data_IF_795195742836
#
_entry.id   IF_795195742836
#
_cell.length_a   1.000
_cell.length_b   1.000
_cell.length_c   1.000
_cell.angle_alpha   90.00
_cell.angle_beta   90.00
_cell.angle_gamma   90.00
#
_symmetry.space_group_name_H-M   'P 1'
#
loop_
_entity.id
_entity.type
_entity.pdbx_description
1 polymer ?
#
# COMPACT_ATOMS: atom_id res chain seq x y z
N UNK A 1 6.35 -46.77 23.47
CA UNK A 1 5.25 -45.89 22.97
C UNK A 1 5.43 -44.59 23.61
N UNK A 2 5.93 -43.66 24.53
CA UNK A 2 6.20 -42.45 25.13
C UNK A 2 7.16 -41.93 24.01
N UNK A 3 8.32 -42.75 23.76
CA UNK A 3 9.54 -42.39 22.93
C UNK A 3 9.09 -41.89 21.49
N UNK A 4 8.22 -42.09 21.21
CA UNK A 4 8.04 -42.32 19.22
C UNK A 4 6.78 -40.86 19.54
N UNK A 5 5.93 -40.97 20.47
CA UNK A 5 5.37 -39.95 20.87
C UNK A 5 6.01 -38.40 20.75
N UNK A 6 7.18 -38.55 21.80
CA UNK A 6 7.95 -37.01 21.97
C UNK A 6 8.86 -36.86 20.64
N UNK A 7 8.86 -37.54 19.99
CA UNK A 7 9.74 -37.25 18.40
C UNK A 7 8.87 -36.83 17.64
N UNK A 8 7.83 -37.56 17.80
CA UNK A 8 6.59 -37.00 16.47
C UNK A 8 6.23 -35.09 17.25
N UNK A 9 6.32 -34.87 18.02
CA UNK A 9 5.82 -33.94 18.85
C UNK A 9 7.06 -32.72 18.14
N UNK A 10 8.19 -33.22 18.50
CA UNK A 10 9.56 -32.19 18.34
C UNK A 10 9.15 -32.22 16.26
N UNK A 11 9.80 -33.00 15.77
CA UNK A 11 9.29 -32.91 14.28
C UNK A 11 7.95 -32.06 14.08
N UNK A 12 7.00 -31.85 14.42
CA UNK A 12 5.80 -30.91 14.17
C UNK A 12 6.32 -29.78 14.66
N UNK A 13 7.08 -29.51 15.41
CA UNK A 13 7.56 -28.25 16.26
C UNK A 13 8.87 -27.17 15.44
N UNK A 14 9.38 -28.21 14.52
CA UNK A 14 10.65 -27.88 13.86
C UNK A 14 9.67 -27.41 12.35
N UNK A 15 8.39 -27.80 11.80
CA UNK A 15 7.75 -27.64 10.77
C UNK A 15 7.02 -26.07 10.51
N UNK A 16 6.54 -25.49 12.15
CA UNK A 16 6.18 -24.28 11.80
C UNK A 16 7.51 -23.40 11.89
N UNK A 17 8.46 -23.65 12.37
CA UNK A 17 9.68 -22.47 12.20
C UNK A 17 10.49 -22.36 10.69
N UNK A 18 9.96 -23.66 10.07
CA UNK A 18 10.69 -23.54 8.74
C UNK A 18 10.44 -22.91 7.87
N UNK A 19 8.77 -22.44 7.88
CA UNK A 19 7.37 -21.83 7.58
C UNK A 19 8.13 -20.11 7.48
N UNK A 20 8.53 -19.80 8.84
CA UNK A 20 8.66 -18.36 8.83
C UNK A 20 10.34 -17.61 7.97
N UNK A 21 11.18 -18.71 8.52
CA UNK A 21 12.30 -18.51 7.78
C UNK A 21 12.03 -18.05 6.14
N UNK A 22 11.33 -18.49 5.83
CA UNK A 22 10.98 -18.36 3.81
C UNK A 22 10.52 -17.03 3.71
N UNK A 23 9.95 -16.41 4.24
CA UNK A 23 9.74 -14.91 4.13
C UNK A 23 10.83 -13.98 4.14
N UNK A 24 10.89 -13.46 2.88
CA UNK A 24 11.65 -12.21 2.37
C UNK A 24 11.27 -11.20 1.89
N UNK A 25 12.11 -10.31 2.98
CA UNK A 25 11.44 -8.76 2.30
C UNK A 25 12.37 -7.62 1.10
N UNK A 26 11.72 -7.26 0.25
CA UNK A 26 12.52 -6.34 -1.02
C UNK A 26 12.09 -5.08 -1.41
N UNK A 27 12.94 -4.31 -0.76
CA UNK A 27 12.51 -2.85 -1.07
C UNK A 27 12.14 -2.41 -2.74
N UNK A 28 11.43 -2.28 -3.31
CA UNK A 28 11.08 -2.08 -4.44
C UNK A 28 11.09 -0.16 -5.32
N UNK A 29 10.74 0.45 -4.22
CA UNK A 29 10.57 2.10 -4.27
C UNK A 29 10.74 3.03 -3.29
N UNK A 30 11.20 4.10 -3.34
CA UNK A 30 10.97 4.71 -2.28
C UNK A 30 9.81 6.03 -2.33
N UNK A 31 9.04 6.27 -1.66
CA UNK A 31 7.46 7.07 -1.53
C UNK A 31 7.51 8.44 -0.15
N UNK A 32 7.12 9.52 -0.93
CA UNK A 32 7.40 10.57 0.15
C UNK A 32 5.46 10.13 0.85
N UNK A 33 5.35 9.88 2.01
CA UNK A 33 4.08 9.79 2.94
C UNK A 33 3.22 9.19 1.73
N UNK A 34 3.20 7.62 1.53
CA UNK A 34 2.00 6.93 0.66
C UNK A 34 1.30 6.72 1.82
N UNK A 35 0.20 6.78 1.39
CA UNK A 35 -1.44 6.61 2.25
C UNK A 35 -2.33 5.76 2.00
N UNK A 36 -2.42 5.52 0.70
CA UNK A 36 -3.74 4.72 -0.09
C UNK A 36 -2.62 3.92 -1.55
N UNK A 37 -3.07 2.82 -1.76
CA UNK A 37 -2.38 1.80 -3.13
C UNK A 37 -3.75 0.89 -2.89
N UNK A 38 -4.24 0.83 -4.89
CA UNK A 38 -4.34 -0.41 -4.92
C UNK A 38 -3.99 -0.86 -6.45
N UNK A 39 -4.03 -2.28 -7.07
CA UNK A 39 -3.83 -2.65 -8.19
C UNK A 39 -4.44 -2.41 -9.35
N UNK A 40 -3.62 -1.90 -10.08
CA UNK A 40 -4.12 -1.93 -11.84
C UNK A 40 -3.81 -2.65 -12.58
N UNK A 41 -3.02 -3.29 -12.34
CA UNK A 41 -2.83 -4.40 -12.91
C UNK A 41 -1.90 -5.60 -12.12
N UNK A 42 -1.79 -6.89 -12.82
CA UNK A 42 -0.54 -7.72 -12.08
C UNK A 42 0.61 -7.17 -11.43
N UNK A 43 1.24 -6.00 -12.30
CA UNK A 43 2.80 -5.88 -12.28
C UNK A 43 3.05 -4.40 -11.15
N UNK A 44 1.24 -3.49 -11.81
CA UNK A 44 1.41 -2.58 -11.51
C UNK A 44 0.25 -1.78 -10.20
N UNK A 45 0.81 -0.50 -9.29
CA UNK A 45 0.13 -0.43 -8.40
C UNK A 45 -0.23 1.11 -8.34
N UNK A 46 -1.22 1.13 -8.03
CA UNK A 46 -1.43 3.00 -7.99
C UNK A 46 -1.14 3.35 -6.28
N UNK A 47 -0.47 4.55 -6.33
CA UNK A 47 -0.21 4.76 -5.07
C UNK A 47 -0.76 6.30 -4.59
N UNK A 48 -1.32 6.67 -3.63
CA UNK A 48 -1.56 8.33 -3.74
C UNK A 48 -0.55 8.70 -2.15
N UNK A 49 0.59 9.51 -2.58
CA UNK A 49 1.54 10.32 -1.56
C UNK A 49 0.14 11.54 -0.91
N UNK A 50 0.12 11.40 0.22
CA UNK A 50 -0.33 12.36 1.01
C UNK A 50 -0.32 13.81 0.69
N UNK A 51 1.19 14.04 -0.28
CA UNK A 51 1.61 15.72 -0.24
C UNK A 51 1.15 15.74 -1.50
N UNK A 52 0.36 14.87 -2.18
CA UNK A 52 -0.39 15.40 -3.47
C UNK A 52 -0.35 14.68 -4.42
N UNK A 53 0.62 13.74 -4.54
CA UNK A 53 1.27 13.22 -5.59
C UNK A 53 0.66 11.80 -5.95
N UNK A 54 0.61 10.97 -6.75
CA UNK A 54 -0.21 9.99 -7.28
C UNK A 54 0.41 9.64 -8.62
N UNK A 55 1.01 7.79 -7.97
CA UNK A 55 2.32 7.85 -8.97
C UNK A 55 1.76 6.26 -8.92
N UNK A 56 2.18 5.59 -10.52
CA UNK A 56 1.99 4.37 -10.45
C UNK A 56 3.22 3.70 -10.83
N UNK A 57 3.74 2.59 -9.87
CA UNK A 57 4.61 1.56 -9.68
C UNK A 57 4.77 0.33 -10.21
N UNK A 58 5.57 -0.15 -11.34
CA UNK A 58 6.02 -1.34 -11.68
C UNK A 58 6.77 -2.07 -10.79
N UNK A 59 5.88 -2.89 -10.15
CA UNK A 59 6.60 -4.12 -8.75
C UNK A 59 7.74 -5.07 -9.16
N UNK A 60 7.67 -4.97 -10.47
CA UNK A 60 8.76 -6.04 -11.25
C UNK A 60 10.07 -5.13 -11.44
N UNK A 61 10.32 -3.88 -11.83
CA UNK A 61 11.63 -3.16 -11.27
C UNK A 61 11.53 -1.61 -10.80
N UNK A 62 10.59 -1.50 -10.65
CA UNK A 62 10.91 -0.75 -9.27
C UNK A 62 10.46 1.03 -10.01
N UNK A 63 9.82 0.96 -11.34
CA UNK A 63 9.78 2.17 -12.37
C UNK A 63 8.51 2.73 -11.62
N UNK A 64 8.83 4.06 -11.29
CA UNK A 64 7.48 4.86 -11.11
C UNK A 64 7.18 5.65 -12.10
N UNK A 65 5.87 6.30 -12.43
CA UNK A 65 5.80 7.35 -13.06
C UNK A 65 4.87 8.18 -12.28
N UNK A 66 4.61 9.23 -12.53
CA UNK A 66 3.70 10.35 -11.60
C UNK A 66 2.53 10.67 -12.84
N UNK A 67 1.09 10.80 -11.95
CA UNK A 67 0.16 11.10 -13.15
C UNK A 67 -0.13 12.69 -12.53
N UNK A 68 -0.26 12.87 -13.44
CA UNK A 68 -0.61 14.72 -12.66
C UNK A 68 -2.17 14.74 -13.09
N UNK A 69 -2.73 15.97 -12.02
CA UNK A 69 -4.22 15.96 -11.40
C UNK A 69 -4.48 17.29 -10.98
N UNK A 70 -5.34 17.68 -11.13
CA UNK A 70 -5.96 19.43 -10.95
C UNK A 70 -6.44 18.98 -9.75
N UNK A 71 -6.52 18.10 -8.27
CA UNK A 71 -7.10 18.08 -7.74
C UNK A 71 -7.08 19.06 -6.23
N UNK A 72 -8.35 19.45 -5.85
CA UNK A 72 -8.06 20.68 -4.97
C UNK A 72 -8.08 20.06 -3.77
N UNK A 73 -6.46 19.59 -3.27
CA UNK A 73 -6.75 19.42 -1.86
C UNK A 73 -5.78 20.29 -0.83
N UNK A 74 -6.00 20.00 0.26
CA UNK A 74 -5.52 20.62 1.19
C UNK A 74 -4.72 19.35 1.90
N UNK A 75 -3.14 19.51 1.90
CA UNK A 75 -2.76 18.81 3.21
C UNK A 75 -2.34 19.42 4.63
N UNK A 76 -3.15 18.95 5.36
CA UNK A 76 -2.87 19.64 6.72
C UNK A 76 -3.25 18.53 7.82
N UNK A 77 -2.75 18.67 9.18
CA UNK A 77 -2.98 17.16 10.39
C UNK A 77 -2.58 15.91 9.41
N UNK A 78 -4.05 15.47 9.25
CA UNK A 78 -4.40 13.55 8.74
C UNK A 78 -4.50 13.52 7.50
N UNK A 79 -4.61 15.24 6.81
CA UNK A 79 -5.25 15.58 5.62
C UNK A 79 -4.21 15.58 4.28
N UNK A 80 -4.97 15.74 3.01
CA UNK A 80 -4.29 15.61 1.91
C UNK A 80 -5.26 14.61 1.00
N UNK A 81 -4.26 14.26 -0.16
CA UNK A 81 -5.00 12.65 -0.49
C UNK A 81 -4.54 11.18 0.07
N UNK A 82 -5.52 11.00 0.11
CA UNK A 82 -6.03 10.05 0.78
C UNK A 82 -5.98 8.42 0.36
N UNK A 83 -6.91 8.06 0.55
CA UNK A 83 -7.12 6.32 0.08
C UNK A 83 -7.25 6.64 -1.72
N UNK A 84 -6.93 5.44 -2.34
CA UNK A 84 -7.48 5.11 -3.85
C UNK A 84 -7.72 3.93 -4.22
N UNK A 85 -8.81 3.62 -4.66
CA UNK A 85 -8.88 2.29 -5.23
C UNK A 85 -9.43 2.41 -7.00
N UNK A 86 -8.62 1.41 -7.86
CA UNK A 86 -8.89 0.31 -8.92
C UNK A 86 -10.03 -0.20 -8.91
N UNK A 87 -11.17 0.48 -9.81
CA UNK A 87 -12.21 -0.35 -9.97
C UNK A 87 -13.22 -0.16 -11.33
N UNK A 88 -13.69 -1.41 -12.26
CA UNK A 88 -14.47 -1.27 -13.14
C UNK A 88 -13.80 -0.27 -14.36
N UNK A 89 -12.66 0.06 -14.18
CA UNK A 89 -11.84 1.03 -15.09
C UNK A 89 -11.86 2.52 -14.46
N UNK A 90 -12.36 2.39 -13.76
CA UNK A 90 -12.43 3.92 -12.70
C UNK A 90 -11.46 4.06 -11.48
N UNK A 91 -10.69 5.22 -11.07
CA UNK A 91 -10.49 5.20 -10.03
C UNK A 91 -10.99 6.29 -9.32
N UNK A 92 -11.13 5.87 -8.07
CA UNK A 92 -11.73 6.10 -7.01
C UNK A 92 -10.57 6.90 -5.81
N UNK A 93 -10.68 7.99 -5.65
CA UNK A 93 -9.82 8.95 -4.67
C UNK A 93 -10.55 9.58 -3.62
N UNK A 94 -10.31 9.39 -2.15
CA UNK A 94 -10.34 9.89 -1.38
C UNK A 94 -9.48 11.21 -0.96
N UNK A 95 -9.93 12.49 -0.56
CA UNK A 95 -8.97 13.43 -0.18
C UNK A 95 -9.64 14.81 0.51
N UNK A 96 -9.12 15.66 1.68
CA UNK A 96 -9.06 16.66 1.79
C UNK A 96 -8.96 17.92 1.23
N UNK A 97 -10.24 18.33 0.86
CA UNK A 97 -10.89 19.32 -0.03
C UNK A 97 -10.44 20.95 0.09
N UNK A 98 -9.59 21.71 -0.40
CA UNK A 98 -9.21 22.83 0.19
C UNK A 98 -10.60 23.87 -0.18
N UNK A 99 -10.88 24.55 0.90
CA UNK A 99 -12.14 25.01 0.73
C UNK A 99 -11.93 27.01 1.52
N UNK A 100 -12.39 27.91 0.26
CA UNK A 100 -11.84 29.11 1.02
C UNK A 100 -11.85 30.10 2.30
N UNK A 101 -12.79 28.99 2.94
CA UNK A 101 -13.33 29.78 4.60
C UNK A 101 -12.55 28.60 5.33
N UNK A 102 -11.61 28.15 5.42
CA UNK A 102 -10.91 27.18 6.41
C UNK A 102 -11.58 26.26 7.16
N UNK A 103 -12.28 25.66 6.31
CA UNK A 103 -12.77 24.39 6.64
C UNK A 103 -12.53 23.33 5.50
N UNK A 104 -12.11 22.50 6.25
CA UNK A 104 -12.41 20.74 5.18
C UNK A 104 -12.88 20.36 5.77
N UNK A 105 -13.06 19.55 4.50
CA UNK A 105 -14.06 18.04 3.91
C UNK A 105 -13.37 17.27 2.98
N UNK A 106 -13.95 15.92 3.94
CA UNK A 106 -13.37 14.70 2.82
C UNK A 106 -14.16 14.70 1.23
N UNK A 107 -13.84 14.33 0.52
CA UNK A 107 -14.51 14.17 -0.99
C UNK A 107 -14.10 12.57 -1.15
#
# INVERSE_FOLDING_TARGET
MKKIFLLIFIFLHFHSVSLAENLKFKKIVSLDKPWGSSFISNDEIIITEKSGKIKIINILNGNAAEIEHNLNFLEYGQGGLLDILHKDNFIYISYTENRANWKTSTS
#
